data_IF_472959732601
#
_entry.id   IF_472959732601
#
_cell.length_a   1.000
_cell.length_b   1.000
_cell.length_c   1.000
_cell.angle_alpha   90.00
_cell.angle_beta   90.00
_cell.angle_gamma   90.00
#
_symmetry.space_group_name_H-M   'P 1'
#
loop_
_entity.id
_entity.type
_entity.pdbx_description
1 polymer ?
#
# COMPACT_ATOMS: atom_id res chain seq x y z
N UNK A 1 49.60 22.16 61.28
CA UNK A 1 48.85 23.03 61.49
C UNK A 1 49.85 24.32 60.96
N UNK A 2 49.51 24.60 59.37
CA UNK A 2 50.89 25.51 58.54
C UNK A 2 51.22 24.83 57.45
N UNK A 3 49.76 24.38 56.24
CA UNK A 3 50.37 24.19 54.90
C UNK A 3 49.50 25.01 53.90
N UNK A 4 48.57 26.04 54.51
CA UNK A 4 47.50 26.57 53.69
C UNK A 4 47.70 28.30 53.27
N UNK A 5 48.83 29.01 53.36
CA UNK A 5 48.87 29.88 53.24
C UNK A 5 49.79 30.19 51.80
N UNK A 6 50.48 29.70 51.28
CA UNK A 6 51.05 29.82 50.14
C UNK A 6 50.01 29.51 48.58
N UNK A 7 49.10 29.04 48.76
CA UNK A 7 48.45 28.93 47.37
C UNK A 7 47.69 29.77 46.83
N UNK A 8 47.50 30.98 47.22
CA UNK A 8 46.52 32.37 47.08
C UNK A 8 47.44 33.34 46.31
N UNK A 9 48.87 33.66 46.06
CA UNK A 9 49.68 34.39 45.70
C UNK A 9 50.07 34.10 43.83
N UNK A 10 50.09 32.74 43.60
CA UNK A 10 50.27 32.33 42.23
C UNK A 10 49.04 32.61 41.46
N UNK A 11 47.76 33.00 41.93
CA UNK A 11 46.70 33.20 40.88
C UNK A 11 46.63 34.49 40.38
N UNK A 12 47.41 35.70 41.00
CA UNK A 12 47.35 36.83 40.62
C UNK A 12 47.95 37.68 39.80
N UNK A 13 48.98 36.70 39.04
CA UNK A 13 49.92 37.38 38.23
C UNK A 13 49.94 36.48 36.19
N UNK A 14 48.73 36.00 36.63
CA UNK A 14 48.56 35.52 35.00
C UNK A 14 47.43 36.62 34.32
N UNK A 15 46.68 37.13 35.05
CA UNK A 15 45.86 38.12 34.32
C UNK A 15 46.34 39.32 34.08
N UNK A 16 47.14 39.82 33.21
CA UNK A 16 48.02 40.95 32.88
C UNK A 16 48.68 41.23 31.84
N UNK A 17 48.72 40.32 30.67
CA UNK A 17 49.46 40.24 29.53
C UNK A 17 48.55 40.02 27.99
N UNK A 18 47.57 41.38 27.87
CA UNK A 18 46.21 40.88 26.79
C UNK A 18 45.65 42.23 26.63
N UNK A 19 46.53 43.31 26.26
CA UNK A 19 46.44 44.40 25.44
C UNK A 19 47.53 44.96 24.67
N UNK A 20 46.33 44.58 23.29
CA UNK A 20 47.42 45.32 21.90
C UNK A 20 47.29 44.93 20.71
N UNK A 21 45.93 44.66 20.18
CA UNK A 21 46.15 45.47 18.64
C UNK A 21 45.11 45.47 17.76
N UNK A 22 44.64 46.61 17.33
CA UNK A 22 43.45 46.41 16.70
C UNK A 22 44.10 46.64 15.37
N UNK A 23 44.07 45.33 14.24
CA UNK A 23 43.95 45.15 12.94
C UNK A 23 42.18 45.36 12.59
N UNK A 24 42.03 45.57 11.37
CA UNK A 24 40.50 45.95 10.99
C UNK A 24 41.01 44.70 9.73
N UNK A 25 40.75 43.57 9.70
CA UNK A 25 40.10 42.78 8.81
C UNK A 25 39.31 42.46 8.64
N UNK A 26 38.39 42.94 7.10
CA UNK A 26 36.77 42.22 6.96
C UNK A 26 36.61 40.66 7.33
N UNK A 27 35.50 40.70 8.12
CA UNK A 27 35.10 39.56 7.93
C UNK A 27 34.43 38.84 7.09
N UNK A 28 34.98 38.35 6.44
CA UNK A 28 34.39 37.13 5.38
C UNK A 28 33.53 36.88 5.87
N UNK A 29 32.00 36.23 6.19
CA UNK A 29 31.29 35.47 6.59
C UNK A 29 31.26 34.33 5.38
N UNK A 30 32.30 33.28 5.75
CA UNK A 30 31.55 31.94 5.02
C UNK A 30 30.61 31.47 5.92
N UNK A 31 29.32 31.33 4.63
CA UNK A 31 28.46 30.38 5.27
C UNK A 31 28.81 28.88 5.31
N UNK A 32 29.14 29.04 6.43
CA UNK A 32 29.08 27.51 6.50
C UNK A 32 28.01 26.93 5.86
N UNK A 33 27.85 26.69 4.70
CA UNK A 33 26.80 25.07 3.96
C UNK A 33 26.98 24.05 4.81
N UNK A 34 25.99 23.86 5.84
CA UNK A 34 25.84 22.40 6.47
C UNK A 34 25.35 22.04 5.21
N UNK A 35 26.24 21.07 4.48
CA UNK A 35 26.28 19.54 4.23
C UNK A 35 25.56 18.40 5.60
N UNK A 36 24.81 18.59 5.77
CA UNK A 36 24.39 17.72 6.07
C UNK A 36 24.76 16.41 5.62
N UNK A 37 25.38 15.76 6.12
CA UNK A 37 26.04 14.32 6.09
C UNK A 37 24.51 13.71 6.56
N UNK A 38 23.71 12.70 5.23
CA UNK A 38 22.24 12.54 5.36
C UNK A 38 22.76 11.13 5.95
N UNK A 39 22.50 10.74 7.30
CA UNK A 39 23.23 9.20 7.57
C UNK A 39 22.46 8.43 7.27
N UNK A 40 23.13 7.43 7.05
CA UNK A 40 22.50 6.04 6.39
C UNK A 40 21.84 5.61 7.55
N UNK A 41 20.66 4.74 6.43
CA UNK A 41 19.48 3.84 7.41
C UNK A 41 19.41 2.77 7.24
N UNK A 42 18.71 1.76 7.66
CA UNK A 42 18.70 0.29 7.19
C UNK A 42 17.02 0.00 7.33
N UNK A 43 16.32 -0.92 6.51
CA UNK A 43 15.09 -0.99 6.69
C UNK A 43 14.86 -2.79 5.99
N UNK A 44 14.02 -3.22 6.81
CA UNK A 44 14.05 -5.01 6.62
C UNK A 44 12.87 -4.96 5.86
N UNK A 45 13.31 -5.97 4.73
CA UNK A 45 11.99 -6.14 3.81
C UNK A 45 11.28 -7.47 4.33
N UNK A 46 9.70 -8.18 3.80
CA UNK A 46 9.23 -9.01 4.27
C UNK A 46 10.15 -10.12 4.16
N UNK A 47 11.15 -10.46 3.58
CA UNK A 47 12.06 -11.93 3.60
C UNK A 47 12.60 -11.84 4.43
N UNK A 48 12.70 -10.62 5.57
CA UNK A 48 13.54 -10.02 6.67
C UNK A 48 14.86 -9.98 6.04
N UNK A 49 15.09 -9.37 4.98
CA UNK A 49 16.91 -9.02 4.37
C UNK A 49 16.72 -7.32 4.42
N UNK A 50 17.71 -6.89 5.43
CA UNK A 50 18.09 -5.83 5.78
C UNK A 50 18.67 -4.85 4.65
N UNK A 51 18.48 -3.73 3.97
CA UNK A 51 18.67 -3.42 3.04
C UNK A 51 18.98 -1.64 3.71
N UNK A 52 20.29 -1.34 3.09
CA UNK A 52 21.02 -0.15 3.86
C UNK A 52 21.00 0.83 2.68
N UNK A 53 20.60 2.18 2.83
CA UNK A 53 20.46 3.35 2.23
C UNK A 53 21.32 4.13 2.54
N UNK A 54 22.46 5.16 1.97
CA UNK A 54 23.07 6.26 1.91
C UNK A 54 22.44 7.71 2.07
N UNK A 55 21.44 7.49 1.26
CA UNK A 55 20.53 8.61 1.19
C UNK A 55 19.07 8.20 0.41
N UNK A 56 18.23 8.89 0.68
CA UNK A 56 16.55 8.36 0.49
C UNK A 56 16.76 8.03 -1.47
N UNK A 57 15.92 7.49 -2.10
CA UNK A 57 16.16 6.91 -3.47
C UNK A 57 15.70 7.69 -4.18
N UNK A 58 15.97 8.61 -5.47
CA UNK A 58 15.69 9.13 -5.74
C UNK A 58 15.09 8.93 -7.72
N UNK A 59 15.18 7.50 -7.42
CA UNK A 59 14.85 6.32 -9.20
C UNK A 59 14.26 5.56 -8.14
N UNK A 60 12.94 5.08 -8.54
CA UNK A 60 12.32 3.77 -8.42
C UNK A 60 11.43 3.04 -9.44
N UNK A 61 11.79 1.88 -9.40
CA UNK A 61 10.96 1.21 -9.94
C UNK A 61 9.97 0.02 -9.15
N UNK A 62 8.47 0.28 -9.64
CA UNK A 62 7.39 -0.51 -8.74
C UNK A 62 6.77 -1.71 -9.55
N UNK A 63 6.73 -2.68 -9.31
CA UNK A 63 6.36 -3.76 -9.86
C UNK A 63 4.47 -4.16 -9.14
N UNK A 64 4.13 -3.38 -8.56
CA UNK A 64 3.22 -3.65 -8.11
C UNK A 64 2.25 -2.31 -8.06
N UNK A 65 0.81 -1.93 -8.38
CA UNK A 65 0.01 -0.85 -8.23
C UNK A 65 -0.06 -0.55 -7.23
N UNK A 66 -0.20 -1.05 -6.25
CA UNK A 66 -0.61 -0.90 -4.53
C UNK A 66 0.53 -0.17 -4.14
N UNK A 67 1.68 -0.49 -4.66
CA UNK A 67 2.60 -0.02 -4.17
C UNK A 67 3.26 1.40 -4.93
N UNK A 68 2.90 1.65 -6.38
CA UNK A 68 2.91 2.89 -6.83
C UNK A 68 1.66 3.84 -6.60
N UNK A 69 0.62 3.30 -5.83
CA UNK A 69 -0.41 4.30 -5.63
C UNK A 69 0.10 4.78 -4.06
N UNK A 70 0.46 4.05 -3.03
CA UNK A 70 1.33 4.43 -1.63
C UNK A 70 2.45 5.69 -2.05
N UNK A 71 3.39 5.29 -3.06
CA UNK A 71 4.37 6.13 -3.66
C UNK A 71 3.82 7.39 -3.91
N UNK A 72 2.45 7.34 -4.49
CA UNK A 72 2.09 8.90 -5.12
C UNK A 72 1.43 9.61 -3.75
N UNK A 73 0.65 8.54 -3.09
CA UNK A 73 -0.39 9.21 -1.77
C UNK A 73 0.87 9.87 -0.93
N UNK A 74 2.24 9.22 -0.65
CA UNK A 74 3.51 9.73 -0.02
C UNK A 74 4.05 10.75 -0.53
N UNK A 75 3.07 11.54 -1.55
CA UNK A 75 4.25 12.43 -2.03
C UNK A 75 5.28 12.32 -3.31
N UNK A 76 5.66 11.17 -2.77
CA UNK A 76 7.11 10.84 -3.84
C UNK A 76 6.80 10.25 -5.06
N UNK A 77 5.80 10.36 -6.24
CA UNK A 77 5.41 9.34 -7.05
C UNK A 77 6.43 10.12 -8.30
N UNK A 78 6.72 11.51 -7.98
CA UNK A 78 7.95 12.01 -9.02
C UNK A 78 9.07 11.27 -9.16
N UNK A 79 9.96 10.55 -8.06
CA UNK A 79 10.77 9.80 -8.61
C UNK A 79 10.42 8.30 -9.31
N UNK A 80 9.21 7.64 -9.55
CA UNK A 80 9.08 6.43 -9.95
C UNK A 80 9.44 6.48 -11.55
N UNK A 81 10.08 5.88 -12.61
CA UNK A 81 10.85 5.97 -13.27
C UNK A 81 10.16 4.65 -14.02
N UNK A 82 9.67 3.85 -13.44
CA UNK A 82 9.44 2.04 -14.37
C UNK A 82 8.43 2.03 -13.45
N UNK A 83 6.82 0.79 -13.85
CA UNK A 83 5.73 1.05 -13.45
C UNK A 83 5.33 -0.67 -14.40
N UNK A 84 4.54 -1.37 -13.56
CA UNK A 84 3.70 -2.16 -14.62
C UNK A 84 2.73 -2.17 -15.35
N UNK A 85 2.36 -2.66 -16.41
CA UNK A 85 0.83 -2.46 -17.81
C UNK A 85 -0.34 -2.29 -16.42
N UNK A 86 -0.18 -2.94 -15.28
CA UNK A 86 -1.38 -2.90 -14.39
C UNK A 86 -1.28 -1.75 -13.82
N UNK A 87 -0.51 -0.54 -13.48
CA UNK A 87 -0.79 0.85 -12.87
C UNK A 87 -1.75 1.75 -13.80
N UNK A 88 -2.72 1.62 -13.32
CA UNK A 88 -4.13 2.44 -13.89
C UNK A 88 -3.84 3.81 -13.33
N UNK A 89 -3.52 4.39 -12.02
CA UNK A 89 -4.03 5.37 -10.90
C UNK A 89 -2.83 5.60 -10.30
N UNK A 90 -2.68 6.41 -10.02
CA UNK A 90 -3.39 8.16 -10.18
C UNK A 90 -3.02 8.66 -11.85
N UNK A 91 -3.08 9.22 -12.61
CA UNK A 91 -3.84 9.22 -14.00
C UNK A 91 -1.96 9.69 -14.62
N UNK A 92 -1.56 10.34 -13.31
CA UNK A 92 0.13 10.49 -13.73
C UNK A 92 0.58 9.20 -14.38
N UNK A 93 0.59 7.99 -13.16
CA UNK A 93 1.08 6.64 -13.08
C UNK A 93 1.22 6.56 -14.99
N UNK A 94 -0.13 6.80 -15.52
CA UNK A 94 -0.14 6.01 -17.16
C UNK A 94 1.04 6.77 -17.76
N UNK A 95 1.81 7.86 -17.65
CA UNK A 95 2.46 8.40 -17.88
C UNK A 95 4.22 8.07 -18.27
N UNK A 96 4.04 7.19 -17.05
CA UNK A 96 5.63 6.39 -16.66
C UNK A 96 5.64 5.24 -17.00
N UNK A 97 6.97 5.05 -17.59
CA UNK A 97 7.40 3.61 -18.74
C UNK A 97 6.94 2.37 -17.89
N UNK A 98 6.32 1.51 -18.87
CA UNK A 98 5.90 0.18 -18.64
C UNK A 98 6.87 -1.00 -18.72
N UNK A 99 7.36 -1.49 -17.30
CA UNK A 99 8.77 -2.11 -17.30
C UNK A 99 7.92 -3.80 -17.28
N UNK A 100 6.93 -4.17 -16.71
CA UNK A 100 6.36 -5.09 -16.34
C UNK A 100 5.04 -5.90 -16.83
N UNK A 101 4.66 -6.77 -16.84
CA UNK A 101 3.30 -7.14 -16.62
C UNK A 101 2.59 -8.00 -15.78
N UNK A 102 1.57 -8.87 -15.82
CA UNK A 102 1.31 -9.44 -14.86
C UNK A 102 1.89 -10.54 -14.89
N UNK A 103 2.68 -11.78 -16.06
CA UNK A 103 3.70 -12.91 -15.90
C UNK A 103 5.05 -12.35 -16.05
N UNK A 104 5.32 -11.28 -17.02
CA UNK A 104 6.55 -10.79 -16.79
C UNK A 104 7.38 -9.77 -16.67
N UNK A 105 8.71 -9.64 -16.19
CA UNK A 105 9.54 -8.28 -15.71
C UNK A 105 10.57 -8.00 -16.73
N UNK A 106 10.64 -6.83 -17.17
CA UNK A 106 11.50 -6.97 -18.50
C UNK A 106 12.37 -6.66 -17.72
N UNK A 107 13.58 -7.15 -17.00
CA UNK A 107 14.88 -7.58 -16.21
C UNK A 107 16.09 -6.48 -16.48
N UNK A 108 16.06 -6.64 -18.17
CA UNK A 108 17.09 -5.94 -19.37
C UNK A 108 16.83 -3.79 -18.84
N UNK A 109 15.44 -4.14 -19.14
CA UNK A 109 15.31 -2.83 -19.44
C UNK A 109 15.18 -1.91 -17.37
N UNK A 110 15.11 -3.05 -16.68
CA UNK A 110 15.16 -2.30 -15.19
C UNK A 110 16.56 -2.04 -15.09
N UNK A 111 17.96 -2.95 -15.65
CA UNK A 111 18.95 -2.52 -15.27
C UNK A 111 19.58 -1.32 -16.36
N UNK A 112 18.58 -1.39 -17.48
CA UNK A 112 19.02 0.03 -17.99
C UNK A 112 18.44 1.23 -17.45
N UNK A 113 17.50 1.27 -17.21
CA UNK A 113 17.17 2.32 -15.88
C UNK A 113 18.01 2.81 -15.10
N UNK A 114 18.71 1.84 -14.11
CA UNK A 114 19.52 1.39 -12.82
C UNK A 114 18.71 2.48 -11.91
N UNK A 115 17.62 1.95 -11.40
CA UNK A 115 17.38 2.54 -10.72
C UNK A 115 17.84 2.32 -8.85
N UNK A 116 17.73 3.54 -7.89
CA UNK A 116 18.06 3.59 -6.65
C UNK A 116 17.37 2.04 -6.27
N UNK A 117 16.04 1.89 -6.24
CA UNK A 117 15.37 0.85 -5.67
C UNK A 117 14.45 0.11 -6.67
N UNK A 118 14.18 -1.03 -6.96
CA UNK A 118 12.93 -1.85 -7.33
C UNK A 118 12.10 -1.77 -6.13
N UNK A 119 11.26 -2.10 -6.01
CA UNK A 119 10.12 -2.64 -4.81
C UNK A 119 9.39 -3.72 -6.02
N UNK A 120 9.31 -4.71 -5.41
CA UNK A 120 8.32 -5.91 -5.89
C UNK A 120 7.31 -6.82 -4.67
N UNK A 121 6.49 -7.52 -5.29
CA UNK A 121 6.21 -9.33 -4.97
C UNK A 121 7.06 -10.14 -4.39
N UNK A 122 6.35 -10.92 -3.45
CA UNK A 122 7.06 -12.27 -3.40
C UNK A 122 7.01 -13.17 -4.43
N UNK A 123 5.74 -12.50 -5.21
CA UNK A 123 5.11 -13.70 -6.28
C UNK A 123 6.43 -13.51 -7.69
N UNK A 124 7.60 -12.48 -7.30
CA UNK A 124 8.11 -12.26 -8.44
C UNK A 124 9.59 -13.28 -8.40
N UNK A 125 9.48 -13.77 -7.06
CA UNK A 125 10.72 -14.31 -6.81
C UNK A 125 11.72 -14.74 -7.57
N UNK A 126 11.66 -15.33 -8.90
CA UNK A 126 12.81 -15.47 -9.74
C UNK A 126 13.31 -14.87 -10.55
N UNK A 127 12.62 -13.49 -10.96
CA UNK A 127 12.45 -12.26 -11.27
C UNK A 127 13.57 -11.16 -10.37
N UNK A 128 13.25 -11.44 -8.66
CA UNK A 128 14.23 -10.71 -8.15
C UNK A 128 15.36 -11.36 -7.67
N UNK A 129 15.76 -12.70 -7.83
CA UNK A 129 16.65 -12.96 -7.42
C UNK A 129 17.96 -12.84 -9.20
N UNK A 130 17.24 -12.39 -10.11
CA UNK A 130 18.03 -12.00 -11.55
C UNK A 130 18.31 -11.00 -10.93
N UNK A 131 17.50 -9.65 -11.06
CA UNK A 131 17.45 -8.51 -10.51
C UNK A 131 19.13 -8.03 -9.40
N UNK A 132 18.16 -8.57 -8.45
CA UNK A 132 19.65 -8.71 -7.00
C UNK A 132 21.04 -9.03 -8.08
N UNK A 133 21.24 -10.40 -8.47
CA UNK A 133 22.15 -10.35 -9.76
C UNK A 133 22.96 -9.52 -10.18
N UNK A 134 22.64 -8.17 -10.54
CA UNK A 134 23.13 -7.14 -11.23
C UNK A 134 23.58 -6.55 -10.10
N UNK A 135 23.43 -6.00 -9.03
CA UNK A 135 23.58 -5.68 -8.02
C UNK A 135 22.38 -4.17 -7.71
N UNK A 136 21.36 -4.00 -8.05
CA UNK A 136 20.15 -3.15 -7.88
C UNK A 136 19.55 -4.00 -6.74
N UNK A 137 19.00 -3.09 -6.07
CA UNK A 137 18.09 -3.32 -4.30
C UNK A 137 17.15 -3.44 -4.98
N UNK A 138 16.68 -4.55 -4.30
CA UNK A 138 15.09 -5.45 -4.46
C UNK A 138 14.82 -5.02 -2.96
N UNK A 139 13.30 -4.23 -2.53
CA UNK A 139 12.65 -4.27 -1.51
C UNK A 139 11.40 -5.13 -2.09
N UNK A 140 11.03 -6.40 -1.28
CA UNK A 140 10.23 -7.88 -0.98
C UNK A 140 8.80 -6.93 -0.52
N UNK A 141 7.55 -6.62 -0.98
CA UNK A 141 6.89 -6.98 -0.25
C UNK A 141 5.80 -7.99 -0.08
N UNK A 142 5.57 -8.67 0.61
CA UNK A 142 4.44 -9.69 0.44
C UNK A 142 3.07 -8.85 0.20
N UNK A 143 2.30 -10.22 -0.20
CA UNK A 143 0.89 -9.64 -0.69
C UNK A 143 -0.03 -9.65 0.86
N UNK A 144 -0.52 -7.96 0.96
CA UNK A 144 -1.33 -7.37 2.19
C UNK A 144 -2.46 -9.32 2.17
N UNK A 145 -2.94 -9.81 3.60
CA UNK A 145 -4.27 -10.81 3.38
C UNK A 145 -5.19 -9.58 4.30
N UNK A 146 -4.82 -8.78 5.15
CA UNK A 146 -5.17 -8.08 6.10
C UNK A 146 -5.33 -6.13 5.82
N UNK A 147 -6.38 -5.45 6.49
CA UNK A 147 -6.20 -4.21 6.64
C UNK A 147 -4.55 -3.45 7.58
N UNK A 148 -4.52 -4.71 8.36
CA UNK A 148 -3.74 -4.29 9.08
C UNK A 148 -2.59 -4.31 8.47
N UNK A 149 -2.16 -5.13 7.32
CA UNK A 149 -0.39 -5.86 6.58
C UNK A 149 -0.79 -4.27 5.67
N UNK A 150 -1.91 -3.59 5.24
CA UNK A 150 -1.85 -2.35 4.05
C UNK A 150 -1.18 -1.30 5.17
N UNK A 151 -1.33 -1.45 6.78
CA UNK A 151 -0.69 -0.44 7.25
C UNK A 151 0.80 -0.84 7.37
N UNK A 152 1.32 -1.36 7.71
CA UNK A 152 1.98 -2.37 7.52
C UNK A 152 3.12 -1.63 6.19
N UNK A 153 2.52 -2.21 4.86
CA UNK A 153 2.78 -2.26 3.96
C UNK A 153 3.92 -0.35 3.54
N UNK A 154 2.74 0.28 3.65
CA UNK A 154 2.37 1.86 4.00
C UNK A 154 3.62 2.38 5.09
N UNK A 155 4.00 2.22 5.71
CA UNK A 155 4.65 2.03 7.05
C UNK A 155 6.17 1.80 6.15
N UNK A 156 6.30 0.42 5.64
CA UNK A 156 8.11 0.18 5.30
C UNK A 156 8.00 0.70 4.36
N UNK A 157 6.89 1.28 3.19
CA UNK A 157 7.43 2.16 1.84
C UNK A 157 7.78 3.34 2.28
N UNK A 158 7.06 4.47 3.10
CA UNK A 158 7.33 5.00 3.94
C UNK A 158 8.69 5.36 4.44
N UNK A 159 9.04 4.01 5.18
CA UNK A 159 10.55 4.61 6.12
C UNK A 159 11.59 4.39 5.23
N UNK A 160 11.50 3.37 3.68
CA UNK A 160 12.12 3.75 2.85
C UNK A 160 12.57 4.83 1.77
N UNK A 161 11.65 5.74 2.02
CA UNK A 161 11.23 6.95 0.99
C UNK A 161 11.34 7.99 1.78
N UNK A 162 11.77 7.71 3.46
CA UNK A 162 11.68 8.72 4.85
C UNK A 162 10.68 9.63 4.75
N UNK A 163 9.48 8.93 4.59
CA UNK A 163 8.37 9.62 4.23
C UNK A 163 6.71 9.82 5.39
N UNK A 164 8.13 8.56 6.71
CA UNK A 164 7.53 8.32 7.57
C UNK A 164 5.90 9.19 8.28
N UNK A 165 6.48 10.09 8.49
CA UNK A 165 5.16 11.35 8.65
C UNK A 165 3.87 10.85 8.20
N UNK A 166 4.03 11.32 6.44
CA UNK A 166 3.18 11.74 5.76
C UNK A 166 2.47 9.70 5.43
N UNK A 167 3.12 8.53 5.83
CA UNK A 167 2.89 7.58 5.95
C UNK A 167 1.77 7.13 7.18
N UNK A 168 2.40 8.07 8.70
CA UNK A 168 1.67 8.30 9.52
C UNK A 168 -0.40 8.20 8.95
N UNK A 169 -0.44 9.52 8.22
CA UNK A 169 -1.14 10.67 8.45
C UNK A 169 -2.49 9.92 7.14
N UNK A 170 -1.55 8.83 6.36
CA UNK A 170 -2.28 7.93 5.08
C UNK A 170 -3.29 6.68 6.13
N UNK A 171 -2.45 6.26 6.99
CA UNK A 171 -2.66 4.81 7.60
C UNK A 171 -3.84 5.71 8.97
N UNK A 172 -3.90 7.21 9.54
CA UNK A 172 -4.81 7.78 10.02
C UNK A 172 -5.89 8.11 9.30
N UNK A 173 -5.96 8.42 8.31
CA UNK A 173 -7.07 8.94 7.62
C UNK A 173 -7.54 7.52 6.86
N UNK A 174 -7.17 6.28 6.51
CA UNK A 174 -7.49 5.18 6.02
C UNK A 174 -8.27 4.54 7.14
N UNK A 175 -8.20 4.71 8.70
CA UNK A 175 -8.82 4.39 9.68
C UNK A 175 -10.20 5.14 10.29
N UNK A 176 -9.86 6.24 10.01
CA UNK A 176 -10.93 7.21 10.19
C UNK A 176 -12.27 6.78 9.11
N UNK A 177 -12.04 6.58 7.75
CA UNK A 177 -12.71 6.47 6.54
C UNK A 177 -13.63 4.64 7.42
N UNK A 178 -12.54 3.93 7.47
CA UNK A 178 -12.99 2.47 7.77
C UNK A 178 -14.14 2.18 9.13
N UNK A 179 -13.55 3.84 10.31
CA UNK A 179 -14.79 3.56 11.39
C UNK A 179 -16.05 4.30 10.96
N UNK A 180 -15.81 5.68 9.93
CA UNK A 180 -17.23 5.92 9.58
C UNK A 180 -18.18 4.84 8.63
N UNK A 181 -17.54 4.36 8.36
CA UNK A 181 -18.47 3.22 7.24
C UNK A 181 -18.70 2.22 8.80
N UNK A 182 -18.21 1.80 9.80
CA UNK A 182 -18.45 0.79 10.49
C UNK A 182 -19.30 1.74 11.23
N UNK A 183 -19.09 2.76 11.83
CA UNK A 183 -20.69 2.97 12.42
C UNK A 183 -21.74 3.08 12.18
N UNK A 184 -22.26 3.38 10.41
CA UNK A 184 -22.93 3.61 9.87
C UNK A 184 -23.64 2.03 9.33
N UNK A 185 -22.53 0.98 9.78
CA UNK A 185 -23.07 -0.22 9.21
C UNK A 185 -24.05 -1.19 10.80
N UNK A 186 -23.06 -0.54 12.02
CA UNK A 186 -23.32 -1.04 13.08
C UNK A 186 -24.79 -0.60 13.67
N UNK A 187 -25.50 -0.13 13.01
CA UNK A 187 -27.28 0.33 12.80
C UNK A 187 -27.70 -0.77 12.51
N UNK A 188 -27.63 -2.02 11.67
CA UNK A 188 -28.09 -2.68 10.98
C UNK A 188 -28.74 -3.62 12.07
N UNK A 189 -29.77 -4.03 12.28
CA UNK A 189 -30.65 -5.24 12.29
C UNK A 189 -30.06 -6.62 12.40
N UNK A 190 -29.83 -7.01 10.56
CA UNK A 190 -29.03 -7.73 10.19
C UNK A 190 -28.58 -7.35 9.14
N UNK A 191 -27.21 -8.48 9.12
CA UNK A 191 -26.12 -7.61 7.59
C UNK A 191 -26.83 -8.95 6.59
N UNK A 192 -27.10 -8.31 5.17
CA UNK A 192 -26.54 -8.99 3.97
C UNK A 192 -26.23 -9.69 4.06
N UNK A 193 -26.04 -10.88 3.46
CA UNK A 193 -25.07 -11.65 2.53
C UNK A 193 -24.51 -11.37 1.38
N UNK A 194 -23.26 -12.06 1.19
CA UNK A 194 -23.19 -11.29 -0.53
C UNK A 194 -22.58 -12.64 -1.06
N UNK A 195 -22.55 -12.83 -1.99
CA UNK A 195 -21.37 -13.86 -3.17
C UNK A 195 -20.63 -12.77 -3.84
N UNK A 196 -19.06 -13.53 -3.95
CA UNK A 196 -18.36 -12.42 -4.32
C UNK A 196 -17.76 -13.36 -5.61
N UNK A 197 -18.05 -12.58 -6.78
CA UNK A 197 -17.08 -13.46 -8.03
C UNK A 197 -16.17 -12.67 -8.23
N UNK A 198 -15.25 -14.01 -8.63
CA UNK A 198 -13.93 -12.89 -9.18
C UNK A 198 -13.23 -13.30 -10.89
N UNK A 199 -14.74 -14.82 -10.78
CA UNK A 199 -13.91 -15.67 -12.32
C UNK A 199 -15.15 -16.00 -12.61
N UNK A 200 -15.74 -15.62 -14.05
CA UNK A 200 -16.83 -16.18 -14.49
C UNK A 200 -16.92 -17.73 -15.12
N UNK A 201 -17.69 -18.13 -15.92
CA UNK A 201 -17.83 -19.60 -16.12
C UNK A 201 -16.45 -19.40 -17.21
N UNK A 202 -16.30 -20.48 -17.51
CA UNK A 202 -16.90 -22.17 -16.94
C UNK A 202 -15.91 -22.73 -15.53
N UNK A 203 -15.03 -22.13 -15.37
CA UNK A 203 -14.55 -22.09 -13.50
C UNK A 203 -14.78 -20.42 -13.03
N UNK A 204 -15.45 -20.86 -12.52
CA UNK A 204 -16.57 -20.07 -11.54
C UNK A 204 -15.77 -19.87 -10.14
N UNK A 205 -15.28 -18.44 -9.72
CA UNK A 205 -14.25 -18.34 -8.22
C UNK A 205 -14.52 -17.33 -7.75
N UNK A 206 -14.59 -17.75 -6.17
CA UNK A 206 -14.71 -17.15 -5.20
C UNK A 206 -13.99 -16.19 -4.12
N UNK A 207 -14.15 -16.28 -2.99
CA UNK A 207 -13.57 -15.87 -2.11
C UNK A 207 -13.68 -16.18 -1.01
N UNK A 208 -12.68 -16.89 0.51
CA UNK A 208 -13.20 -17.09 1.73
C UNK A 208 -12.44 -16.47 2.89
N UNK A 209 -12.66 -17.20 4.13
CA UNK A 209 -11.44 -16.13 5.04
C UNK A 209 -9.91 -16.52 4.09
N UNK A 210 -8.96 -15.57 5.25
CA UNK A 210 -7.48 -15.29 4.42
C UNK A 210 -7.57 -14.90 2.98
N UNK A 211 -8.48 -13.94 3.08
CA UNK A 211 -8.24 -13.41 1.62
C UNK A 211 -8.62 -11.67 1.89
N UNK A 212 -7.68 -11.19 1.44
CA UNK A 212 -8.19 -9.44 1.04
C UNK A 212 -9.63 -9.14 0.77
N UNK A 213 -10.06 -9.59 0.16
CA UNK A 213 -11.73 -9.36 -0.33
C UNK A 213 -12.32 -9.39 1.29
N UNK A 214 -12.34 -10.88 1.75
CA UNK A 214 -12.80 -11.42 2.82
C UNK A 214 -12.98 -9.86 4.07
N UNK A 215 -11.01 -9.57 3.74
CA UNK A 215 -11.09 -8.42 5.12
C UNK A 215 -12.57 -6.79 4.79
N UNK A 216 -12.42 -6.79 3.22
CA UNK A 216 -13.07 -5.71 3.15
C UNK A 216 -14.48 -5.77 3.13
N UNK A 217 -15.36 -7.30 2.95
CA UNK A 217 -16.51 -7.28 3.27
C UNK A 217 -16.56 -7.26 4.49
N UNK A 218 -15.90 -7.73 5.56
CA UNK A 218 -16.60 -8.05 7.01
C UNK A 218 -16.20 -5.89 7.16
N UNK A 219 -15.40 -5.49 7.37
CA UNK A 219 -15.11 -4.19 7.28
C UNK A 219 -16.40 -3.16 7.11
N UNK A 220 -16.89 -4.08 5.87
CA UNK A 220 -17.84 -2.84 5.55
C UNK A 220 -19.37 -3.63 5.98
N UNK A 221 -19.41 -4.33 6.48
CA UNK A 221 -20.34 -5.15 7.44
C UNK A 221 -21.67 -5.80 6.92
N UNK A 222 -20.62 -6.65 6.03
CA UNK A 222 -21.05 -6.93 5.06
C UNK A 222 -20.75 -8.87 5.67
N UNK A 223 -21.87 -10.02 5.20
CA UNK A 223 -21.58 -11.21 5.57
C UNK A 223 -21.79 -12.04 4.11
N UNK A 224 -20.07 -12.92 4.38
CA UNK A 224 -19.76 -13.55 3.27
C UNK A 224 -19.95 -14.68 3.25
N UNK A 225 -21.13 -15.33 2.12
CA UNK A 225 -22.05 -16.45 2.23
C UNK A 225 -21.02 -17.86 2.45
N UNK A 226 -19.52 -17.52 1.71
CA UNK A 226 -18.61 -18.47 1.83
C UNK A 226 -17.49 -18.22 2.50
N UNK A 227 -17.65 -17.59 3.96
CA UNK A 227 -16.71 -16.90 4.98
C UNK A 227 -15.82 -17.96 5.51
N UNK A 228 -16.50 -19.10 5.20
CA UNK A 228 -15.85 -20.54 6.36
C UNK A 228 -14.96 -21.46 4.83
N UNK A 229 -14.93 -21.03 3.97
CA UNK A 229 -13.60 -22.18 3.12
C UNK A 229 -12.49 -21.14 3.29
N UNK A 230 -11.60 -21.51 2.82
CA UNK A 230 -10.40 -20.70 3.15
C UNK A 230 -10.02 -20.90 1.56
N UNK A 231 -9.20 -19.38 1.71
CA UNK A 231 -8.34 -18.84 0.33
C UNK A 231 -9.46 -18.13 -0.56
N UNK A 232 -8.53 -18.21 -2.12
CA UNK A 232 -9.42 -18.26 -3.36
C UNK A 232 -9.86 -19.85 -3.61
N UNK A 233 -11.22 -19.99 -4.49
CA UNK A 233 -11.14 -21.34 -4.96
C UNK A 233 -12.38 -21.23 -5.76
N UNK A 234 -12.77 -22.50 -6.47
CA UNK A 234 -13.57 -23.14 -7.38
C UNK A 234 -14.99 -23.12 -6.66
N UNK A 235 -15.94 -22.72 -6.84
CA UNK A 235 -16.95 -22.82 -6.76
C UNK A 235 -18.26 -23.37 -7.88
N UNK A 236 -19.08 -23.96 -7.36
CA UNK A 236 -20.33 -24.95 -8.12
C UNK A 236 -21.24 -23.63 -8.42
N UNK A 237 -22.13 -23.73 -9.60
CA UNK A 237 -23.11 -22.75 -9.40
C UNK A 237 -24.49 -23.54 -8.62
N UNK A 238 -24.57 -24.79 -8.08
CA UNK A 238 -24.73 -25.54 -7.20
C UNK A 238 -24.59 -25.40 -6.04
N UNK A 239 -23.62 -25.15 -5.26
CA UNK A 239 -23.37 -24.19 -4.49
C UNK A 239 -23.68 -22.75 -3.98
N UNK A 240 -23.89 -22.04 -5.20
CA UNK A 240 -24.00 -20.58 -5.01
C UNK A 240 -25.50 -20.73 -5.16
N UNK A 241 -26.28 -21.49 -5.98
CA UNK A 241 -27.87 -21.44 -5.90
C UNK A 241 -28.24 -22.42 -3.67
N UNK A 242 -27.57 -23.14 -3.56
CA UNK A 242 -27.81 -23.43 -2.25
C UNK A 242 -27.47 -22.64 -0.86
N UNK A 243 -27.01 -21.48 -1.15
CA UNK A 243 -26.10 -20.57 -0.46
C UNK A 243 -27.18 -19.66 -0.10
N UNK A 244 -27.86 -19.45 -1.45
CA UNK A 244 -29.05 -18.37 -1.69
C UNK A 244 -28.28 -17.03 -1.40
N UNK A 245 -27.51 -16.52 -2.11
CA UNK A 245 -26.99 -15.06 -1.33
C UNK A 245 -28.47 -13.90 -1.36
N UNK A 246 -28.18 -13.17 -1.04
CA UNK A 246 -28.92 -11.76 -0.78
C UNK A 246 -28.54 -10.85 -1.81
N UNK A 247 -27.38 -10.54 -1.86
CA UNK A 247 -26.64 -9.93 -3.10
C UNK A 247 -25.50 -10.40 -3.81
N UNK A 248 -25.34 -10.31 -5.01
CA UNK A 248 -24.19 -10.89 -5.95
C UNK A 248 -23.03 -9.25 -6.06
N UNK A 249 -21.81 -9.59 -5.85
CA UNK A 249 -20.64 -9.21 -6.43
C UNK A 249 -20.00 -9.51 -6.85
N UNK A 250 -19.56 -8.61 -8.05
CA UNK A 250 -18.54 -9.31 -9.38
C UNK A 250 -17.59 -8.29 -9.72
N UNK A 251 -15.92 -8.74 -9.54
CA UNK A 251 -15.06 -8.12 -10.32
C UNK A 251 -14.98 -8.48 -11.61
N UNK A 252 -15.56 -8.75 -12.48
CA UNK A 252 -15.54 -9.44 -13.84
C UNK A 252 -16.04 -7.93 -14.76
N UNK A 253 -14.82 -7.69 -14.86
CA UNK A 253 -15.02 -6.28 -15.81
C UNK A 253 -15.15 -6.71 -17.19
N UNK A 254 -15.04 -7.74 -17.66
CA UNK A 254 -15.28 -7.84 -19.21
C UNK A 254 -16.53 -8.09 -20.07
N UNK A 255 -16.28 -7.96 -21.23
CA UNK A 255 -18.13 -8.17 -21.40
C UNK A 255 -18.55 -6.64 -22.00
N UNK A 256 -19.75 -6.67 -22.20
CA UNK A 256 -20.56 -5.18 -22.51
C UNK A 256 -21.53 -5.55 -21.34
N UNK A 257 -22.07 -6.50 -20.45
CA UNK A 257 -23.05 -6.50 -19.78
C UNK A 257 -22.83 -7.23 -18.34
N UNK A 258 -21.64 -7.40 -17.60
CA UNK A 258 -21.31 -8.72 -16.57
C UNK A 258 -22.52 -8.58 -15.64
N UNK A 259 -23.26 -7.67 -15.57
CA UNK A 259 -23.91 -7.99 -14.15
C UNK A 259 -25.52 -8.15 -14.93
N UNK A 260 -25.93 -7.98 -16.20
CA UNK A 260 -26.93 -8.99 -17.32
C UNK A 260 -26.55 -10.26 -17.47
N UNK A 261 -25.23 -10.36 -17.71
CA UNK A 261 -24.80 -11.88 -18.04
C UNK A 261 -24.83 -13.13 -16.90
N UNK A 262 -24.88 -12.35 -15.22
CA UNK A 262 -25.11 -12.83 -14.18
C UNK A 262 -26.62 -13.61 -14.06
N UNK A 263 -27.71 -12.10 -13.97
CA UNK A 263 -28.82 -12.37 -13.67
C UNK A 263 -29.51 -13.53 -15.12
N UNK A 264 -28.92 -13.55 -15.94
CA UNK A 264 -29.47 -14.57 -17.18
C UNK A 264 -28.82 -15.87 -16.80
N UNK A 265 -27.90 -16.48 -15.94
CA UNK A 265 -27.54 -17.48 -15.88
C UNK A 265 -28.65 -19.03 -15.54
N UNK A 266 -28.64 -19.61 -16.47
CA UNK A 266 -29.48 -20.91 -16.29
C UNK A 266 -29.66 -21.39 -14.85
N UNK A 267 -30.73 -21.50 -14.43
CA UNK A 267 -30.83 -22.19 -13.05
C UNK A 267 -31.01 -21.29 -11.33
N UNK A 268 -30.41 -19.70 -12.43
CA UNK A 268 -30.09 -18.70 -11.12
C UNK A 268 -31.48 -17.89 -10.62
N UNK A 269 -32.76 -18.30 -11.26
CA UNK A 269 -33.83 -17.38 -11.52
C UNK A 269 -34.45 -17.39 -9.72
N UNK A 270 -33.85 -18.90 -9.17
CA UNK A 270 -34.76 -18.85 -7.65
C UNK A 270 -33.56 -18.36 -6.92
N UNK A 271 -32.53 -17.40 -6.97
CA UNK A 271 -31.79 -16.79 -5.90
C UNK A 271 -32.26 -15.61 -5.92
N UNK A 272 -31.98 -15.35 -4.48
CA UNK A 272 -32.24 -14.11 -4.12
C UNK A 272 -32.51 -12.91 -4.55
N UNK A 273 -30.68 -12.58 -4.85
CA UNK A 273 -30.63 -11.68 -5.53
C UNK A 273 -30.67 -11.86 -6.73
N UNK A 274 -30.82 -12.76 -7.47
CA UNK A 274 -31.98 -12.61 -9.33
C UNK A 274 -32.98 -11.89 -8.95
N UNK A 275 -33.54 -12.13 -8.26
CA UNK A 275 -34.78 -11.74 -7.90
C UNK A 275 -35.39 -10.50 -7.35
N UNK A 276 -34.47 -9.93 -6.96
CA UNK A 276 -34.03 -8.48 -6.54
C UNK A 276 -34.05 -7.21 -7.35
N UNK A 277 -32.76 -8.10 -7.98
CA UNK A 277 -32.10 -6.99 -9.20
C UNK A 277 -30.64 -6.92 -8.36
N UNK A 278 -30.05 -7.64 -7.37
CA UNK A 278 -29.39 -7.11 -6.42
C UNK A 278 -27.80 -7.36 -7.46
N UNK A 279 -27.39 -7.17 -8.34
CA UNK A 279 -25.96 -7.74 -8.89
C UNK A 279 -25.61 -6.85 -8.87
N UNK A 280 -24.59 -6.44 -8.45
CA UNK A 280 -23.27 -5.31 -8.59
C UNK A 280 -22.26 -5.66 -9.04
N UNK A 281 -21.38 -4.77 -10.44
CA UNK A 281 -20.22 -4.73 -10.80
C UNK A 281 -19.23 -4.02 -9.91
N UNK A 282 -18.20 -4.27 -9.06
CA UNK A 282 -17.37 -3.41 -8.28
C UNK A 282 -16.24 -3.15 -9.38
N UNK A 283 -15.55 -2.00 -9.20
CA UNK A 283 -14.52 -1.75 -10.18
C UNK A 283 -13.14 -2.77 -9.19
N UNK A 284 -12.10 -3.75 -10.23
CA UNK A 284 -11.71 -4.53 -9.45
C UNK A 284 -10.27 -3.74 -9.38
N UNK A 285 -10.09 -2.81 -9.62
CA UNK A 285 -8.80 -1.89 -9.35
C UNK A 285 -9.10 -1.39 -7.87
N UNK A 286 -10.13 -1.16 -7.52
CA UNK A 286 -9.94 -0.13 -6.06
C UNK A 286 -10.14 -1.60 -4.83
N UNK A 287 -11.20 -3.05 -5.22
CA UNK A 287 -11.29 -3.96 -4.11
C UNK A 287 -10.01 -5.06 -4.31
N UNK A 288 -9.25 -4.84 -5.12
CA UNK A 288 -8.14 -5.85 -5.46
C UNK A 288 -6.62 -5.54 -5.28
N UNK A 289 -6.56 -4.11 -5.15
CA UNK A 289 -5.09 -3.64 -4.49
C UNK A 289 -5.28 -3.26 -2.94
N UNK A 290 -4.80 -4.02 -2.82
CA UNK A 290 -4.43 -3.93 -0.70
C UNK A 290 -3.29 -2.86 -0.48
N UNK A 291 -3.89 -1.26 -0.47
CA UNK A 291 -2.92 0.23 -0.90
C UNK A 291 -3.88 0.69 -0.21
N UNK A 292 -3.80 2.21 -0.58
CA UNK A 292 -3.81 3.12 0.26
C UNK A 292 -5.10 3.78 0.31
N UNK A 293 -5.79 3.41 -0.85
CA UNK A 293 -7.35 2.88 -0.98
C UNK A 293 -7.94 2.39 -1.03
N UNK A 294 -7.78 1.30 0.46
CA UNK A 294 -8.36 0.52 1.16
C UNK A 294 -9.94 1.49 1.84
N UNK A 295 -9.73 2.14 2.25
CA UNK A 295 -10.90 2.90 2.74
C UNK A 295 -11.71 3.33 1.87
N UNK A 296 -11.84 3.43 0.92
CA UNK A 296 -12.69 3.88 -0.38
C UNK A 296 -13.09 2.53 -0.40
N UNK A 297 -12.78 1.36 -1.13
CA UNK A 297 -12.76 0.06 -1.29
C UNK A 297 -13.87 -0.14 -0.44
N UNK A 298 -14.02 -0.20 1.01
CA UNK A 298 -14.67 -0.86 2.17
C UNK A 298 -15.99 0.56 1.96
N UNK A 299 -15.80 1.42 1.86
CA UNK A 299 -16.90 2.38 1.35
C UNK A 299 -17.56 2.05 0.10
N UNK A 300 -17.11 2.01 -0.59
CA UNK A 300 -17.48 1.17 -2.31
C UNK A 300 -18.65 0.45 -1.65
N UNK A 301 -17.87 -0.75 -1.42
CA UNK A 301 -18.65 -1.82 -0.99
C UNK A 301 -19.91 -2.09 0.11
N UNK A 302 -20.28 -1.55 1.60
CA UNK A 302 -21.20 -0.93 1.65
C UNK A 302 -21.79 -0.21 1.31
N UNK A 303 -21.47 1.10 0.33
CA UNK A 303 -22.81 2.02 0.06
C UNK A 303 -23.23 0.98 -1.85
N UNK A 304 -22.34 0.10 -1.79
CA UNK A 304 -23.18 -0.80 -2.81
C UNK A 304 -24.23 -1.72 -2.48
N UNK A 305 -24.10 -2.10 -1.28
CA UNK A 305 -24.80 -3.42 -0.87
C UNK A 305 -25.72 -2.67 0.24
N UNK A 306 -25.53 -1.66 0.91
CA UNK A 306 -26.48 -0.80 2.00
C UNK A 306 -26.55 0.98 1.81
N UNK A 307 -26.96 1.38 0.31
CA UNK A 307 -27.37 2.92 -0.48
C UNK A 307 -28.09 3.86 0.81
N UNK A 308 -28.81 3.07 1.43
CA UNK A 308 -29.44 3.90 1.98
C UNK A 308 -29.20 4.68 3.37
N UNK A 309 -27.85 3.81 3.91
CA UNK A 309 -27.15 4.61 4.98
C UNK A 309 -25.68 5.48 4.32
N UNK A 310 -25.40 5.85 3.13
CA UNK A 310 -24.95 7.14 3.04
C UNK A 310 -25.81 7.98 2.14
N UNK A 311 -27.14 7.95 2.06
CA UNK A 311 -28.04 9.55 2.11
C UNK A 311 -27.41 10.54 2.80
#
# INVERSE_FOLDING_TARGET
MKIFKNLWIVLLVISLLLVGCTSKEKATTETEKETGEQQSYTVVDDRGIELTFEKVPETVVTLLPSITETLFELGVGDKIIGVSQNDTYPEEALEIERVADFETVNAERIVELNPDIVFASASNEGQIEQLESTGLKVFVIESALSVEDVYGDIGQIAQVMKAEEQGEKIVEAIKSQIASVQEKTSTLDKKKNVYFEISPAPEVWSIGSNTFQQELIEAAGIENVFAKQEGWFAVTEEDIINVNPEVIVTTVNFGDDPEGEIMSRAGWSTITAIQNKEVYLIDPDIVSRPGPRIGEAIELMAKTVYPELFK
#
